data_IF_691932470563
#
_entry.id   IF_691932470563
#
_cell.length_a   1.000
_cell.length_b   1.000
_cell.length_c   1.000
_cell.angle_alpha   90.00
_cell.angle_beta   90.00
_cell.angle_gamma   90.00
#
_symmetry.space_group_name_H-M   'P 1'
#
loop_
_entity.id
_entity.type
_entity.pdbx_description
1 polymer ?
#
# COMPACT_ATOMS: atom_id res chain seq x y z
N UNK A 1 25.53 18.91 -50.50
CA UNK A 1 25.25 19.88 -49.84
C UNK A 1 24.15 19.93 -49.25
N UNK A 2 22.83 19.78 -50.23
CA UNK A 2 21.61 20.09 -49.68
C UNK A 2 20.64 19.09 -49.05
N UNK A 3 21.17 17.51 -49.28
CA UNK A 3 20.82 16.18 -48.68
C UNK A 3 21.64 16.36 -47.36
N UNK A 4 22.52 16.36 -47.32
CA UNK A 4 23.37 16.71 -45.93
C UNK A 4 22.84 17.46 -44.90
N UNK A 5 22.43 18.75 -44.97
CA UNK A 5 21.84 19.45 -44.16
C UNK A 5 20.23 19.27 -43.86
N UNK A 6 18.87 18.59 -44.48
CA UNK A 6 18.12 17.74 -44.31
C UNK A 6 18.24 16.75 -43.60
N UNK A 7 19.48 15.95 -43.64
CA UNK A 7 19.59 14.97 -42.20
C UNK A 7 19.81 15.03 -41.38
N UNK A 8 20.68 16.39 -40.87
CA UNK A 8 20.99 16.95 -39.57
C UNK A 8 20.06 17.73 -39.04
N UNK A 9 19.05 18.44 -39.80
CA UNK A 9 17.77 18.61 -39.18
C UNK A 9 16.68 17.90 -38.63
N UNK A 10 16.64 16.96 -39.66
CA UNK A 10 15.59 16.03 -39.39
C UNK A 10 15.94 14.83 -38.08
N UNK A 11 17.50 14.75 -37.66
CA UNK A 11 18.80 14.18 -36.50
C UNK A 11 18.22 14.87 -35.66
N UNK A 12 18.02 16.30 -35.65
CA UNK A 12 18.03 17.40 -34.71
C UNK A 12 16.76 17.43 -34.13
N UNK A 13 15.67 17.42 -34.77
CA UNK A 13 14.47 17.64 -34.43
C UNK A 13 13.93 16.18 -33.84
N UNK A 14 14.47 14.87 -34.24
CA UNK A 14 14.06 13.58 -33.42
C UNK A 14 14.80 13.51 -32.16
N UNK A 15 15.67 13.80 -32.39
CA UNK A 15 16.86 13.89 -30.59
C UNK A 15 15.84 15.05 -29.86
N UNK A 16 15.02 15.94 -30.13
CA UNK A 16 14.37 16.66 -29.34
C UNK A 16 13.40 16.34 -28.80
N UNK A 17 12.28 15.94 -30.30
CA UNK A 17 11.42 15.31 -29.74
C UNK A 17 11.58 13.97 -28.86
N UNK A 18 12.25 12.78 -28.79
CA UNK A 18 12.79 11.94 -27.86
C UNK A 18 13.19 12.18 -27.12
N UNK A 19 14.24 13.57 -26.66
CA UNK A 19 14.36 13.77 -25.63
C UNK A 19 12.93 14.80 -24.49
N UNK A 20 12.36 15.75 -25.28
CA UNK A 20 11.14 15.88 -24.51
C UNK A 20 10.32 14.65 -24.24
N UNK A 21 10.20 13.32 -25.05
CA UNK A 21 9.09 12.27 -24.96
C UNK A 21 9.97 11.46 -23.30
N UNK A 22 11.04 11.22 -23.56
CA UNK A 22 11.62 10.92 -22.25
C UNK A 22 12.28 11.93 -20.85
N UNK A 23 12.08 13.31 -21.32
CA UNK A 23 11.65 14.10 -20.35
C UNK A 23 10.41 14.20 -19.67
N UNK A 24 9.19 13.80 -20.51
CA UNK A 24 7.55 13.89 -19.89
C UNK A 24 7.45 11.82 -19.49
N UNK A 25 8.33 11.54 -20.01
CA UNK A 25 8.17 10.17 -19.04
C UNK A 25 9.18 9.88 -17.77
N UNK A 26 10.15 10.75 -17.75
CA UNK A 26 11.10 10.83 -16.66
C UNK A 26 10.23 11.80 -15.77
N UNK A 27 8.96 12.26 -15.70
CA UNK A 27 8.14 12.72 -14.99
C UNK A 27 7.21 11.47 -14.64
N UNK A 28 6.97 10.47 -15.53
CA UNK A 28 5.97 9.17 -15.53
C UNK A 28 6.53 8.06 -14.86
N UNK A 29 7.30 8.68 -13.53
CA UNK A 29 7.70 7.31 -13.08
C UNK A 29 7.60 6.22 -11.95
N UNK A 30 6.67 7.13 -11.29
CA UNK A 30 5.55 6.66 -10.13
C UNK A 30 4.15 5.43 -9.75
N UNK A 31 3.83 6.13 -11.25
CA UNK A 31 2.40 5.83 -11.60
C UNK A 31 2.16 4.36 -11.93
N UNK A 32 3.35 3.62 -12.26
CA UNK A 32 3.04 2.04 -12.86
C UNK A 32 3.53 1.22 -11.26
N UNK A 33 4.22 2.08 -10.69
CA UNK A 33 4.51 1.34 -9.21
C UNK A 33 2.91 1.00 -8.46
N UNK A 34 2.54 2.02 -8.07
CA UNK A 34 1.72 2.48 -7.45
C UNK A 34 0.23 1.45 -8.10
N UNK A 35 0.20 2.07 -9.49
CA UNK A 35 -0.71 0.84 -10.09
C UNK A 35 -0.61 -0.35 -10.06
N UNK A 36 0.87 -0.73 -9.99
CA UNK A 36 0.94 -2.58 -10.03
C UNK A 36 0.97 -3.13 -8.34
N UNK A 37 1.22 -2.04 -7.46
CA UNK A 37 0.92 -2.87 -6.10
C UNK A 37 -0.16 -2.58 -5.62
N UNK A 38 -0.73 -1.22 -6.03
CA UNK A 38 -2.15 -1.49 -5.25
C UNK A 38 -3.59 -2.55 -6.10
N UNK A 39 -3.05 -2.51 -7.50
CA UNK A 39 -3.97 -3.89 -8.22
C UNK A 39 -3.34 -5.08 -7.46
N UNK A 40 -2.08 -5.18 -6.90
CA UNK A 40 -1.75 -6.92 -6.82
C UNK A 40 -2.35 -7.15 -4.76
N UNK A 41 -2.18 -5.64 -4.54
CA UNK A 41 -2.72 -5.90 -2.77
C UNK A 41 -4.58 -5.87 -2.72
N UNK A 42 -5.06 -5.29 -3.27
CA UNK A 42 -6.35 -5.72 -3.69
C UNK A 42 -7.13 -6.94 -4.30
N UNK A 43 -6.43 -7.51 -5.01
CA UNK A 43 -6.55 -8.73 -5.60
C UNK A 43 -6.35 -9.70 -3.99
N UNK A 44 -5.49 -9.68 -3.48
CA UNK A 44 -5.07 -10.17 -2.33
C UNK A 44 -5.93 -10.15 -1.09
N UNK A 45 -6.51 -8.86 -0.83
CA UNK A 45 -7.29 -8.44 0.25
C UNK A 45 -8.61 -9.48 0.35
N UNK A 46 -9.36 -9.12 -1.02
CA UNK A 46 -10.31 -10.14 -1.22
C UNK A 46 -10.18 -11.84 -1.12
N UNK A 47 -8.85 -12.43 -1.36
CA UNK A 47 -9.00 -13.63 -1.10
C UNK A 47 -8.52 -13.93 0.43
N UNK A 48 -7.80 -13.00 0.89
CA UNK A 48 -7.33 -13.00 2.09
C UNK A 48 -8.42 -13.09 3.01
N UNK A 49 -9.89 -12.10 2.72
CA UNK A 49 -11.05 -12.08 3.58
C UNK A 49 -11.41 -13.54 3.03
N UNK A 50 -11.86 -14.17 1.86
CA UNK A 50 -11.98 -15.35 1.82
C UNK A 50 -11.53 -16.66 2.86
N UNK A 51 -9.99 -16.87 2.99
CA UNK A 51 -9.72 -17.93 3.61
C UNK A 51 -9.93 -17.26 4.69
N UNK A 52 -10.33 -16.39 5.53
CA UNK A 52 -10.63 -15.87 7.06
C UNK A 52 -12.06 -16.40 6.92
N UNK A 53 -13.16 -16.85 6.10
CA UNK A 53 -14.43 -17.42 6.00
C UNK A 53 -14.58 -18.80 6.23
N UNK A 54 -13.55 -19.38 5.33
CA UNK A 54 -13.29 -20.69 5.46
C UNK A 54 -12.62 -21.44 6.87
N UNK A 55 -11.58 -20.83 7.19
CA UNK A 55 -10.93 -20.73 8.58
C UNK A 55 -11.95 -20.52 9.48
N UNK A 56 -12.34 -19.37 9.89
CA UNK A 56 -13.53 -19.16 11.04
C UNK A 56 -14.48 -20.47 10.51
N UNK A 57 -15.04 -21.37 9.53
CA UNK A 57 -15.60 -22.13 9.84
C UNK A 57 -15.56 -23.25 10.02
N UNK A 58 -13.95 -23.71 8.97
CA UNK A 58 -13.97 -24.95 9.23
C UNK A 58 -12.70 -25.25 10.95
N UNK A 59 -12.17 -24.64 10.73
CA UNK A 59 -11.38 -24.85 12.18
C UNK A 59 -11.66 -23.92 13.76
N UNK A 60 -12.35 -22.56 13.90
CA UNK A 60 -12.63 -21.90 14.95
C UNK A 60 -13.89 -22.81 15.41
N UNK A 61 -15.22 -22.96 14.26
CA UNK A 61 -16.53 -23.33 14.60
C UNK A 61 -16.82 -25.00 14.18
N UNK A 62 -15.76 -25.74 13.65
CA UNK A 62 -15.92 -26.86 13.35
C UNK A 62 -16.79 -27.30 12.74
N UNK A 63 -17.76 -26.53 11.96
CA UNK A 63 -19.04 -27.07 11.14
C UNK A 63 -18.61 -27.74 10.19
N UNK A 64 -19.88 -28.81 9.69
CA UNK A 64 -19.63 -29.55 8.87
C UNK A 64 -18.93 -29.31 7.07
N UNK A 65 -17.88 -30.08 6.63
CA UNK A 65 -17.69 -29.42 5.16
C UNK A 65 -18.65 -28.96 4.55
N UNK A 66 -19.70 -29.83 4.19
CA UNK A 66 -20.68 -29.27 3.07
C UNK A 66 -21.38 -27.99 3.86
N UNK A 67 -21.73 -27.61 4.85
CA UNK A 67 -22.00 -26.41 5.60
C UNK A 67 -20.80 -25.26 4.51
N UNK A 68 -19.22 -25.50 5.29
CA UNK A 68 -18.46 -24.47 5.09
C UNK A 68 -18.44 -24.23 3.37
N UNK A 69 -18.47 -25.73 2.58
CA UNK A 69 -18.52 -25.40 1.30
C UNK A 69 -19.57 -24.47 0.42
N UNK A 70 -20.80 -24.65 1.39
CA UNK A 70 -21.93 -23.72 0.47
C UNK A 70 -22.01 -22.47 1.35
N UNK A 71 -21.10 -22.33 2.10
CA UNK A 71 -20.97 -20.70 2.65
C UNK A 71 -20.04 -20.72 1.72
N UNK A 72 -18.98 -20.99 1.36
CA UNK A 72 -17.66 -20.51 0.43
C UNK A 72 -18.33 -19.93 -0.75
N UNK A 73 -19.02 -21.13 -1.24
CA UNK A 73 -19.92 -20.58 -2.63
C UNK A 73 -20.60 -19.86 -2.63
N UNK A 74 -21.73 -19.39 -1.00
CA UNK A 74 -22.37 -18.87 -1.18
C UNK A 74 -23.36 -19.20 -1.84
N UNK A 75 -23.57 -20.69 -1.77
CA UNK A 75 -25.23 -21.31 -1.92
C UNK A 75 -26.00 -21.26 -0.68
N UNK A 76 -26.91 -19.91 -1.08
CA UNK A 76 -28.08 -20.23 -0.16
C UNK A 76 -28.83 -21.48 0.33
N UNK A 77 -29.14 -22.38 0.38
CA UNK A 77 -29.60 -23.42 0.12
C UNK A 77 -29.11 -24.81 0.87
N UNK A 78 -27.63 -24.50 1.40
CA UNK A 78 -26.93 -24.99 1.85
C UNK A 78 -26.29 -25.01 3.35
N UNK A 79 -27.03 -23.87 4.27
CA UNK A 79 -26.42 -23.68 5.58
C UNK A 79 -27.58 -22.69 6.00
N UNK A 80 -27.95 -22.42 7.33
CA UNK A 80 -28.84 -21.90 8.07
C UNK A 80 -28.36 -20.41 8.49
N UNK A 81 -29.37 -19.49 8.42
CA UNK A 81 -29.13 -18.12 8.72
C UNK A 81 -28.43 -17.54 9.95
N UNK A 82 -28.52 -18.57 10.66
CA UNK A 82 -27.92 -18.13 12.53
C UNK A 82 -26.08 -18.77 12.08
N UNK A 83 -26.01 -20.07 11.12
CA UNK A 83 -24.51 -20.22 11.04
C UNK A 83 -23.75 -19.05 10.32
N UNK A 84 -24.48 -18.64 9.36
CA UNK A 84 -23.31 -17.94 8.68
C UNK A 84 -23.22 -16.12 9.37
N UNK A 85 -24.86 -15.70 9.82
CA UNK A 85 -24.45 -14.70 11.54
C UNK A 85 -23.46 -14.92 12.22
N UNK A 86 -23.30 -16.12 12.91
CA UNK A 86 -22.03 -16.43 13.48
C UNK A 86 -20.55 -16.79 13.05
N UNK A 87 -20.56 -17.36 11.92
CA UNK A 87 -19.42 -17.28 11.08
C UNK A 87 -18.88 -15.73 10.68
N UNK A 88 -19.69 -15.05 10.22
CA UNK A 88 -19.98 -13.50 9.78
C UNK A 88 -19.39 -12.53 10.84
N UNK A 89 -19.45 -12.69 12.37
CA UNK A 89 -19.09 -12.13 13.29
C UNK A 89 -18.02 -12.40 13.68
N UNK A 90 -17.51 -13.64 13.41
CA UNK A 90 -16.21 -13.98 13.92
C UNK A 90 -15.39 -13.61 12.74
N UNK A 91 -15.48 -13.52 11.24
CA UNK A 91 -14.62 -12.67 10.50
C UNK A 91 -14.82 -11.27 10.65
N UNK A 92 -16.07 -10.48 11.39
CA UNK A 92 -15.82 -8.87 11.23
C UNK A 92 -14.63 -8.62 13.13
N UNK A 93 -15.17 -9.66 13.67
CA UNK A 93 -14.56 -9.04 15.09
C UNK A 93 -12.37 -9.03 14.52
N UNK A 94 -12.47 -10.46 13.35
CA UNK A 94 -11.38 -9.91 12.95
C UNK A 94 -10.21 -9.53 12.38
N UNK A 95 -11.20 -9.02 11.00
CA UNK A 95 -11.49 -7.92 10.31
C UNK A 95 -10.97 -6.21 10.84
N UNK A 96 -11.79 -6.16 12.53
CA UNK A 96 -11.74 -5.20 12.98
C UNK A 96 -9.91 -4.99 13.70
N UNK A 97 -10.10 -6.07 14.62
CA UNK A 97 -8.51 -6.50 15.04
C UNK A 97 -7.38 -6.04 13.65
N UNK A 98 -7.26 -7.05 12.16
CA UNK A 98 -6.27 -6.55 11.61
C UNK A 98 -6.45 -4.83 11.45
N UNK A 99 -8.02 -4.41 11.42
CA UNK A 99 -7.19 -2.91 11.10
C UNK A 99 -7.09 -2.05 11.93
N UNK A 100 -7.27 -2.14 12.95
CA UNK A 100 -6.63 -1.58 14.42
C UNK A 100 -5.20 -2.12 14.22
N UNK A 101 -4.69 -3.29 14.07
CA UNK A 101 -3.33 -3.28 13.52
C UNK A 101 -2.77 -2.37 12.60
N UNK A 102 -3.65 -2.47 11.57
CA UNK A 102 -2.72 -1.52 10.22
C UNK A 102 -3.03 0.06 10.62
N UNK A 103 -3.78 0.32 11.75
CA UNK A 103 -3.87 1.75 11.48
C UNK A 103 -2.73 2.30 12.75
N UNK A 104 -3.04 1.40 14.46
CA UNK A 104 -1.84 1.40 15.16
C UNK A 104 -0.53 1.51 15.03
N UNK A 105 0.14 0.46 14.47
CA UNK A 105 2.01 0.70 13.78
C UNK A 105 1.81 1.87 12.71
N UNK A 106 1.60 1.62 11.98
CA UNK A 106 1.64 2.93 10.65
C UNK A 106 1.60 4.66 11.54
N UNK A 107 0.69 4.51 12.56
CA UNK A 107 0.80 5.78 12.86
C UNK A 107 2.11 6.21 13.83
N UNK A 108 2.25 5.14 14.78
CA UNK A 108 3.82 5.42 15.39
C UNK A 108 5.13 5.28 14.47
N UNK A 109 4.69 4.61 13.13
CA UNK A 109 5.95 4.78 12.53
C UNK A 109 5.63 6.01 11.90
N UNK A 110 5.17 6.41 11.34
CA UNK A 110 4.75 7.84 10.25
C UNK A 110 5.80 9.00 11.56
N UNK A 111 5.96 8.98 12.59
CA UNK A 111 5.94 10.02 13.74
C UNK A 111 7.60 10.07 13.44
N UNK A 112 8.24 8.77 13.21
CA UNK A 112 9.78 8.71 13.52
C UNK A 112 10.04 8.76 11.99
N UNK A 113 9.54 7.86 11.24
CA UNK A 113 10.13 7.90 10.17
C UNK A 113 9.80 9.06 9.15
N UNK A 114 8.56 9.83 9.14
CA UNK A 114 8.36 10.74 8.64
C UNK A 114 9.49 12.14 8.86
N UNK A 115 9.81 12.42 10.64
CA UNK A 115 10.75 12.87 10.92
C UNK A 115 12.65 13.09 9.76
N UNK A 116 12.54 11.42 10.18
CA UNK A 116 13.84 10.93 9.47
C UNK A 116 13.65 11.06 7.68
N UNK A 117 12.57 10.94 6.86
CA UNK A 117 12.40 11.43 5.70
C UNK A 117 12.98 12.67 5.39
N UNK A 118 12.59 13.98 6.11
CA UNK A 118 12.58 15.05 5.60
C UNK A 118 14.05 15.17 5.91
N UNK A 119 15.09 14.72 6.81
CA UNK A 119 16.73 14.99 7.16
C UNK A 119 17.24 14.46 6.28
N UNK A 120 16.69 12.89 5.62
CA UNK A 120 18.07 12.38 5.17
C UNK A 120 17.50 12.12 3.37
N UNK A 121 15.96 12.94 2.59
CA UNK A 121 15.37 12.80 2.28
C UNK A 121 15.28 11.11 1.10
N UNK A 122 15.35 10.25 1.91
CA UNK A 122 15.30 8.72 1.34
C UNK A 122 14.03 8.50 1.18
N UNK A 123 13.33 8.55 0.71
CA UNK A 123 12.13 8.89 -0.08
C UNK A 123 11.65 7.13 -0.20
N UNK A 124 12.88 6.80 -0.87
CA UNK A 124 12.54 4.97 -1.75
C UNK A 124 12.08 4.01 -0.63
N UNK A 125 12.63 3.99 0.51
CA UNK A 125 12.33 3.61 1.95
C UNK A 125 11.16 3.56 2.00
N UNK A 126 10.70 4.93 2.05
CA UNK A 126 8.97 4.59 1.94
C UNK A 126 8.24 3.97 1.28
N UNK A 127 8.58 3.69 -0.12
CA UNK A 127 7.99 2.85 -1.24
C UNK A 127 7.96 1.91 -1.03
N UNK A 128 9.21 1.60 -1.48
CA UNK A 128 9.50 -0.24 -0.95
C UNK A 128 9.57 -0.86 0.22
N UNK A 129 9.32 -0.56 1.64
CA UNK A 129 9.38 -1.12 2.80
C UNK A 129 7.51 -1.38 3.01
N UNK A 130 6.35 -1.12 2.31
CA UNK A 130 5.32 -1.46 2.52
C UNK A 130 5.29 -2.34 1.63
N UNK A 131 5.69 -2.58 0.35
CA UNK A 131 5.78 -3.28 -0.52
C UNK A 131 5.89 -4.95 -0.60
N UNK A 132 7.65 -4.88 0.14
CA UNK A 132 8.47 -5.51 0.73
C UNK A 132 7.34 -5.89 2.07
N UNK A 133 6.86 -5.34 3.09
CA UNK A 133 5.81 -5.88 4.18
C UNK A 133 4.52 -6.77 3.38
N UNK A 134 4.19 -6.50 2.44
CA UNK A 134 2.66 -7.14 2.02
C UNK A 134 3.37 -8.79 1.13
N UNK A 135 4.19 -8.46 0.96
CA UNK A 135 5.26 -10.04 0.32
C UNK A 135 5.48 -10.60 1.50
N UNK A 136 6.00 -10.26 2.27
CA UNK A 136 6.16 -11.10 3.52
C UNK A 136 4.21 -11.29 4.28
N UNK A 137 3.64 -10.99 4.30
CA UNK A 137 2.25 -11.12 4.43
C UNK A 137 1.54 -12.47 3.73
N UNK A 138 1.78 -11.72 2.41
CA UNK A 138 1.47 -13.16 1.25
C UNK A 138 2.23 -14.71 1.66
N UNK A 139 3.49 -14.59 2.23
CA UNK A 139 4.04 -15.72 2.42
C UNK A 139 3.75 -16.11 3.81
N UNK A 140 3.49 -15.33 4.21
CA UNK A 140 2.87 -15.91 5.88
C UNK A 140 1.40 -16.33 5.75
N UNK A 141 0.54 -15.70 4.70
CA UNK A 141 -0.81 -16.46 4.23
C UNK A 141 -0.27 -18.03 3.69
N UNK A 142 0.44 -18.34 2.30
CA UNK A 142 1.20 -19.44 2.13
C UNK A 142 2.05 -20.27 3.30
N UNK A 143 2.18 -20.06 4.52
CA UNK A 143 2.31 -21.26 5.40
C UNK A 143 1.07 -21.29 6.40
N UNK A 144 0.29 -20.62 6.71
CA UNK A 144 -0.99 -20.87 6.72
C UNK A 144 -1.87 -21.50 5.88
N UNK A 145 -1.65 -21.15 4.86
CA UNK A 145 -2.98 -22.02 3.96
C UNK A 145 -1.97 -23.65 4.10
N UNK A 146 -0.86 -24.02 4.25
CA UNK A 146 -0.05 -25.24 4.07
C UNK A 146 -0.20 -25.84 5.56
N UNK A 147 -0.30 -25.07 6.65
CA UNK A 147 -0.62 -25.52 7.71
C UNK A 147 -2.62 -25.32 7.93
N UNK A 148 -3.02 -25.66 7.47
CA UNK A 148 -4.63 -24.97 7.74
C UNK A 148 -5.21 -25.78 8.84
N UNK A 149 -4.96 -26.82 9.28
CA UNK A 149 -5.99 -26.66 10.27
C UNK A 149 -5.51 -26.85 11.35
N UNK A 150 -4.23 -26.79 11.42
CA UNK A 150 -2.86 -26.36 12.96
C UNK A 150 -3.07 -25.07 13.16
N UNK A 151 -3.64 -24.22 12.09
CA UNK A 151 -3.15 -22.59 12.80
C UNK A 151 -4.68 -22.05 12.84
N UNK A 152 -5.04 -21.65 14.20
CA UNK A 152 -6.05 -20.87 14.70
C UNK A 152 -6.36 -19.76 13.42
N UNK A 153 -7.54 -18.98 13.05
CA UNK A 153 -7.71 -17.76 12.39
C UNK A 153 -6.81 -16.54 12.94
N UNK A 154 -6.74 -16.95 14.41
CA UNK A 154 -6.26 -15.34 14.85
C UNK A 154 -4.54 -15.04 14.92
N UNK A 155 -4.31 -16.46 14.54
CA UNK A 155 -2.54 -16.80 14.21
C UNK A 155 -2.50 -16.04 12.30
N UNK A 156 -3.30 -16.72 11.89
CA UNK A 156 -3.53 -16.27 10.22
C UNK A 156 -3.78 -14.48 10.24
N UNK A 157 -4.83 -14.07 10.76
CA UNK A 157 -5.05 -12.54 10.82
C UNK A 157 -3.47 -11.50 11.58
N UNK A 158 -2.82 -11.92 12.33
CA UNK A 158 -1.45 -11.69 12.90
C UNK A 158 -0.67 -11.33 11.63
N UNK A 159 -0.30 -12.41 11.45
CA UNK A 159 0.39 -13.29 10.16
C UNK A 159 0.40 -12.43 8.89
N UNK A 160 -1.05 -12.29 8.51
CA UNK A 160 -1.14 -10.75 7.45
C UNK A 160 -0.99 -9.58 7.91
N UNK A 161 -1.43 -9.41 8.87
CA UNK A 161 -1.28 -7.67 9.08
C UNK A 161 0.08 -7.17 9.87
N UNK A 162 0.88 -7.70 10.73
CA UNK A 162 1.76 -7.67 11.23
C UNK A 162 3.19 -7.02 10.50
N UNK A 163 3.18 -7.92 9.72
CA UNK A 163 4.59 -7.71 8.40
C UNK A 163 4.32 -6.42 7.64
N UNK A 164 3.26 -6.05 7.29
CA UNK A 164 2.91 -4.63 6.60
C UNK A 164 2.15 -3.88 7.57
N UNK A 165 2.26 -3.64 8.68
CA UNK A 165 1.71 -2.37 9.54
C UNK A 165 2.91 -2.46 9.99
N UNK A 166 4.08 -3.20 10.41
CA UNK A 166 5.68 -2.72 10.71
C UNK A 166 6.57 -2.31 9.89
N UNK A 167 5.84 -2.32 8.46
CA UNK A 167 6.85 -1.82 7.37
C UNK A 167 5.86 -0.52 6.89
N UNK A 168 4.82 0.09 7.48
CA UNK A 168 4.25 0.97 7.45
C UNK A 168 2.87 1.36 7.06
N UNK A 169 2.92 -0.12 6.43
CA UNK A 169 1.48 -0.17 5.34
C UNK A 169 1.02 0.68 4.41
N UNK A 170 0.02 0.44 3.77
CA UNK A 170 -0.56 1.87 2.51
C UNK A 170 -0.23 3.75 3.15
N UNK A 171 -0.43 3.82 4.40
CA UNK A 171 -0.33 5.62 4.60
C UNK A 171 0.99 5.60 4.18
N UNK A 172 2.11 4.50 4.59
CA UNK A 172 3.63 5.23 4.50
C UNK A 172 3.94 5.22 2.68
N UNK A 173 3.58 3.81 1.73
CA UNK A 173 3.41 4.29 0.91
C UNK A 173 2.87 5.07 0.18
N UNK A 174 1.61 5.48 0.53
CA UNK A 174 1.10 6.85 0.02
C UNK A 174 2.01 8.42 0.19
N UNK A 175 2.07 8.47 1.41
CA UNK A 175 3.08 9.45 1.89
C UNK A 175 4.13 9.74 1.21
N UNK A 176 5.01 8.45 0.76
CA UNK A 176 6.30 8.11 0.57
C UNK A 176 6.00 8.80 -1.27
N UNK A 177 4.97 8.52 -2.00
CA UNK A 177 4.97 8.23 -2.87
C UNK A 177 4.36 10.11 -3.61
N UNK A 178 2.96 10.49 -2.66
CA UNK A 178 2.81 12.09 -2.78
C UNK A 178 4.12 13.04 -2.31
N UNK A 179 5.02 12.61 -1.78
CA UNK A 179 6.26 13.16 -1.40
C UNK A 179 7.17 13.26 -1.95
N UNK A 180 7.23 11.84 -2.64
CA UNK A 180 8.63 11.96 -3.92
C UNK A 180 7.96 12.86 -5.03
N UNK A 181 6.63 12.66 -6.02
CA UNK A 181 5.75 13.47 -6.82
C UNK A 181 5.95 15.34 -5.97
N UNK A 182 5.71 16.02 -4.90
CA UNK A 182 5.77 17.15 -4.42
C UNK A 182 7.42 17.51 -4.40
N UNK A 183 8.02 16.60 -4.58
CA UNK A 183 9.79 17.45 -4.71
C UNK A 183 10.45 17.43 -6.08
N UNK A 184 10.13 16.50 -6.71
CA UNK A 184 10.67 16.05 -8.26
C UNK A 184 9.53 16.98 -9.33
N UNK A 185 8.32 17.33 -9.29
CA UNK A 185 7.92 18.20 -9.96
C UNK A 185 7.62 19.96 -9.72
N UNK A 186 7.65 20.31 -10.87
CA UNK A 186 7.59 21.56 -10.90
C UNK A 186 5.99 21.93 -10.26
N UNK A 187 6.16 23.39 -9.65
CA UNK A 187 4.87 24.04 -9.24
C UNK A 187 3.53 23.90 -9.82
N UNK A 188 3.91 24.30 -11.05
CA UNK A 188 2.57 23.90 -12.10
C UNK A 188 1.81 22.84 -12.90
N UNK A 189 2.48 21.87 -12.19
CA UNK A 189 2.23 20.23 -13.32
C UNK A 189 1.96 19.66 -11.81
N UNK A 190 2.67 19.66 -10.74
CA UNK A 190 2.14 18.85 -9.28
C UNK A 190 0.98 18.93 -8.98
N UNK A 191 0.28 19.78 -9.58
CA UNK A 191 -1.37 19.07 -8.87
C UNK A 191 -2.01 18.24 -9.74
N UNK A 192 -1.77 18.17 -11.22
CA UNK A 192 -1.86 17.41 -12.63
C UNK A 192 -1.20 16.07 -12.26
N UNK A 193 -0.26 16.03 -11.77
CA UNK A 193 0.63 14.92 -11.63
C UNK A 193 0.10 14.30 -10.30
N UNK A 194 -0.26 14.84 -9.40
CA UNK A 194 -1.04 14.01 -8.11
C UNK A 194 -2.62 13.64 -8.64
N UNK A 195 -3.38 13.89 -9.65
CA UNK A 195 -4.37 13.52 -10.19
C UNK A 195 -3.89 12.21 -11.19
N UNK A 196 -2.94 12.34 -11.44
CA UNK A 196 -2.46 11.07 -12.53
C UNK A 196 -2.07 9.96 -11.54
N UNK A 197 -1.25 9.92 -10.43
CA UNK A 197 -1.33 9.13 -9.36
C UNK A 197 -2.63 8.99 -8.57
N UNK A 198 -3.42 9.53 -8.27
CA UNK A 198 -4.59 9.35 -7.92
C UNK A 198 -5.54 8.47 -8.68
N UNK A 199 -5.58 8.93 -10.43
CA UNK A 199 -5.86 7.71 -11.36
C UNK A 199 -5.54 6.78 -11.37
N UNK A 200 -4.60 6.56 -11.31
CA UNK A 200 -3.68 4.93 -11.30
C UNK A 200 -3.94 4.21 -10.15
N UNK A 201 -3.95 4.40 -8.83
CA UNK A 201 -4.42 4.35 -7.51
C UNK A 201 -5.73 3.51 -7.50
N UNK A 202 -6.92 4.30 -8.53
CA UNK A 202 -8.50 4.42 -8.42
C UNK A 202 -8.62 2.70 -9.12
N UNK A 203 -8.16 3.18 -10.68
CA UNK A 203 -7.75 2.04 -11.67
C UNK A 203 -7.40 0.81 -11.51
N UNK A 204 -5.97 0.83 -10.50
CA UNK A 204 -5.61 -0.08 -9.75
C UNK A 204 -6.63 -1.07 -8.89
N UNK A 205 -7.35 -0.22 -7.58
CA UNK A 205 -8.44 -1.23 -6.99
C UNK A 205 -9.53 -1.39 -7.90
N UNK A 206 -9.71 -0.63 -8.88
CA UNK A 206 -11.27 -0.83 -9.66
C UNK A 206 -10.65 -2.28 -10.47
N UNK A 207 -9.59 -2.27 -11.24
CA UNK A 207 -9.49 -3.66 -11.98
C UNK A 207 -9.30 -4.52 -10.81
N UNK A 208 -8.41 -4.38 -10.15
CA UNK A 208 -8.32 -5.64 -8.65
C UNK A 208 -9.49 -6.25 -8.27
N UNK A 209 -10.25 -5.57 -7.76
CA UNK A 209 -11.50 -6.22 -7.45
C UNK A 209 -12.27 -7.21 -8.63
N UNK A 210 -12.45 -6.72 -9.85
CA UNK A 210 -12.97 -6.94 -10.92
C UNK A 210 -12.41 -8.17 -11.24
N UNK A 211 -11.14 -8.62 -11.33
CA UNK A 211 -10.42 -9.55 -11.74
C UNK A 211 -10.26 -10.73 -10.10
N UNK A 212 -10.13 -10.28 -9.47
CA UNK A 212 -9.65 -11.16 -8.30
C UNK A 212 -10.90 -12.61 -7.87
N UNK A 213 -12.21 -12.45 -8.04
CA UNK A 213 -12.58 -13.62 -7.85
C UNK A 213 -12.83 -14.58 -9.07
N UNK A 214 -12.58 -14.13 -10.34
CA UNK A 214 -11.95 -14.69 -11.59
C UNK A 214 -10.80 -15.89 -11.29
N UNK A 215 -10.15 -14.65 -11.08
CA UNK A 215 -8.36 -15.73 -11.04
C UNK A 215 -8.45 -16.50 -9.79
N UNK A 216 -9.05 -15.90 -8.93
CA UNK A 216 -9.32 -16.93 -7.41
C UNK A 216 -9.89 -18.26 -7.89
N UNK A 217 -10.81 -18.16 -8.54
CA UNK A 217 -12.00 -19.45 -9.22
C UNK A 217 -10.64 -20.59 -10.10
N UNK A 218 -9.85 -20.03 -10.73
CA UNK A 218 -9.09 -20.32 -11.69
C UNK A 218 -7.82 -21.45 -10.88
N UNK A 219 -7.29 -20.87 -9.74
CA UNK A 219 -6.29 -21.12 -9.34
C UNK A 219 -6.00 -21.60 -7.70
N UNK A 220 -6.83 -21.21 -7.19
CA UNK A 220 -6.90 -21.87 -6.09
C UNK A 220 -5.82 -21.06 -4.94
N UNK A 221 -6.03 -20.73 -3.56
CA UNK A 221 -5.82 -20.35 -2.44
C UNK A 221 -3.76 -20.28 -3.00
N UNK A 222 -3.28 -21.40 -2.63
CA UNK A 222 -1.79 -21.39 -3.15
C UNK A 222 -0.88 -20.90 -3.95
N UNK A 223 -1.29 -21.44 -5.30
CA UNK A 223 -1.16 -20.68 -6.41
C UNK A 223 -1.54 -19.28 -6.85
N UNK A 224 -2.62 -18.49 -5.91
CA UNK A 224 -2.74 -17.11 -6.12
C UNK A 224 -2.11 -15.96 -5.33
N UNK A 225 -1.71 -16.63 -4.03
CA UNK A 225 -0.86 -16.32 -3.28
C UNK A 225 0.69 -16.07 -4.14
N UNK A 226 0.79 -16.94 -4.52
CA UNK A 226 1.88 -17.25 -5.41
C UNK A 226 2.37 -16.10 -6.35
N UNK A 227 1.41 -15.86 -7.06
CA UNK A 227 1.26 -14.79 -8.38
C UNK A 227 0.86 -13.36 -7.34
N UNK A 228 0.50 -13.35 -6.66
CA UNK A 228 0.56 -11.80 -5.74
C UNK A 228 1.69 -11.76 -5.35
N UNK A 229 2.89 -12.50 -4.70
CA UNK A 229 4.28 -12.76 -4.50
C UNK A 229 4.86 -11.91 -5.95
N UNK A 230 4.26 -12.37 -7.06
CA UNK A 230 5.67 -12.41 -8.48
C UNK A 230 4.92 -10.84 -8.75
N UNK A 231 3.88 -10.75 -8.52
CA UNK A 231 3.65 -8.73 -8.90
C UNK A 231 3.90 -8.02 -8.22
N UNK A 232 3.64 -8.10 -6.80
CA UNK A 232 4.42 -7.54 -6.08
C UNK A 232 5.77 -7.19 -5.79
N UNK A 233 6.86 -8.46 -6.48
CA UNK A 233 7.96 -8.45 -6.55
C UNK A 233 8.74 -7.60 -7.67
N UNK A 234 7.32 -8.13 -8.96
CA UNK A 234 7.45 -6.72 -10.34
C UNK A 234 7.16 -5.12 -9.80
N UNK A 235 6.39 -5.33 -9.13
CA UNK A 235 6.41 -3.77 -7.86
C UNK A 235 7.34 -3.28 -7.25
N UNK A 236 8.53 -4.49 -6.78
CA UNK A 236 9.56 -3.68 -5.82
C UNK A 236 10.68 -3.22 -7.01
N UNK A 237 10.75 -4.21 -7.85
CA UNK A 237 12.09 -3.76 -8.94
C UNK A 237 11.44 -3.05 -9.20
N UNK A 238 10.19 -2.62 -9.89
CA UNK A 238 10.00 -1.11 -10.59
C UNK A 238 10.08 0.08 -9.75
N UNK A 239 9.80 -0.11 -8.53
CA UNK A 239 10.12 1.12 -7.51
C UNK A 239 11.86 1.39 -7.14
N UNK A 240 12.74 -0.27 -7.68
CA UNK A 240 13.67 0.23 -7.31
C UNK A 240 14.77 1.03 -8.86
N UNK A 241 14.03 0.36 -9.86
CA UNK A 241 14.53 0.72 -11.16
C UNK A 241 13.92 2.37 -11.64
N UNK A 242 12.96 2.89 -11.24
CA UNK A 242 12.36 3.90 -11.96
C UNK A 242 11.98 4.94 -10.63
N UNK A 243 12.11 4.83 -9.33
CA UNK A 243 12.38 5.68 -8.01
C UNK A 243 13.75 5.95 -7.56
N UNK A 244 14.00 7.23 -8.44
CA UNK A 244 15.59 7.94 -8.25
C UNK A 244 15.36 8.27 -7.23
N UNK A 245 16.55 8.20 -5.99
CA UNK A 245 17.01 8.99 -5.22
C UNK A 245 18.17 10.16 -5.56
N UNK A 246 18.08 11.21 -5.19
CA UNK A 246 19.19 12.31 -5.45
C UNK A 246 19.85 12.07 -3.86
N UNK A 247 21.36 12.03 -4.50
CA UNK A 247 22.49 11.61 -3.51
C UNK A 247 23.39 12.84 -2.67
N UNK A 248 22.03 13.21 -1.58
CA UNK A 248 22.73 14.16 -0.37
C UNK A 248 23.89 13.81 -0.06
N UNK A 249 24.80 14.79 -0.19
CA UNK A 249 26.19 15.25 0.16
C UNK A 249 26.34 15.86 1.57
N UNK A 250 26.17 14.83 2.43
CA UNK A 250 26.30 15.74 3.92
C UNK A 250 26.44 14.67 5.19
N UNK A 251 27.71 15.10 5.90
CA UNK A 251 28.29 14.51 6.97
C UNK A 251 27.47 13.92 7.55
N UNK A 252 28.19 12.08 7.38
CA UNK A 252 27.78 10.94 8.30
C UNK A 252 28.00 11.88 9.95
N UNK A 253 26.67 12.14 10.58
CA UNK A 253 26.91 11.67 12.47
C UNK A 253 27.00 9.99 12.25
N UNK A 254 28.52 10.10 13.02
CA UNK A 254 28.33 8.79 13.12
C UNK A 254 27.94 7.57 14.29
N UNK A 255 26.59 8.10 15.08
CA UNK A 255 25.85 7.53 15.23
C UNK A 255 25.00 6.99 14.82
N UNK A 256 24.89 5.40 14.60
CA UNK A 256 23.87 4.15 13.60
C UNK A 256 22.59 4.69 13.31
N UNK A 257 22.30 4.56 12.20
CA UNK A 257 21.11 5.15 10.66
C UNK A 257 20.05 4.48 11.97
N UNK A 258 19.67 3.65 12.74
CA UNK A 258 18.69 3.29 13.29
C UNK A 258 18.94 4.29 14.86
N UNK A 259 19.57 4.75 15.68
CA UNK A 259 19.50 5.30 16.84
C UNK A 259 19.00 6.75 16.40
N UNK A 260 19.59 7.43 14.90
CA UNK A 260 19.05 8.43 14.38
C UNK A 260 17.74 8.50 14.00
N UNK A 261 17.30 6.68 13.79
CA UNK A 261 15.59 7.23 13.20
C UNK A 261 14.74 7.31 14.39
N UNK A 262 15.46 6.81 15.59
CA UNK A 262 14.44 6.46 17.05
C UNK A 262 14.63 7.50 17.50
N UNK A 263 15.17 8.88 17.36
CA UNK A 263 15.29 9.81 18.39
C UNK A 263 13.71 10.82 18.61
N UNK A 264 13.61 10.41 19.38
CA UNK A 264 12.20 10.69 20.37
C UNK A 264 12.43 12.60 20.06
N UNK A 265 13.75 13.08 20.28
CA UNK A 265 13.43 14.39 20.41
C UNK A 265 13.48 15.24 19.18
N UNK A 266 13.08 14.79 17.60
CA UNK A 266 12.75 15.55 17.11
C UNK A 266 11.31 15.25 16.48
N UNK A 267 10.83 14.39 16.98
CA UNK A 267 9.13 14.11 17.38
C UNK A 267 8.91 14.97 18.04
N UNK A 268 9.43 15.30 19.12
CA UNK A 268 8.62 16.45 20.22
C UNK A 268 9.04 17.66 19.48
N UNK A 269 10.08 18.10 19.00
CA UNK A 269 9.97 19.17 17.94
C UNK A 269 8.78 19.18 16.94
N UNK A 270 8.18 18.73 16.12
CA UNK A 270 7.71 18.69 15.21
C UNK A 270 6.54 18.65 15.83
N UNK A 271 5.96 17.71 17.59
CA UNK A 271 4.68 18.30 18.29
C UNK A 271 4.38 19.49 18.26
N UNK A 272 5.73 20.49 18.90
CA UNK A 272 5.94 21.52 19.71
C UNK A 272 5.56 22.64 18.31
N UNK A 273 5.87 22.37 16.99
CA UNK A 273 5.73 23.23 15.86
C UNK A 273 4.25 23.26 15.79
N UNK A 274 3.34 22.00 15.89
CA UNK A 274 1.62 22.13 15.31
C UNK A 274 1.03 22.16 16.27
N UNK A 275 1.52 21.84 18.06
CA UNK A 275 0.79 22.49 19.16
C UNK A 275 1.33 24.47 19.45
N UNK A 276 2.40 24.84 19.12
CA UNK A 276 2.61 26.01 19.22
C UNK A 276 1.68 27.54 18.58
N UNK A 277 1.37 28.63 19.16
CA UNK A 277 0.67 29.28 18.93
C UNK A 277 1.29 30.44 17.77
N UNK A 278 1.19 29.94 16.38
CA UNK A 278 1.55 30.79 15.28
C UNK A 278 0.33 31.60 14.66
N UNK A 279 0.36 32.91 14.24
CA UNK A 279 -0.14 33.40 13.43
C UNK A 279 -0.41 33.53 12.22
N UNK A 280 -1.96 33.13 11.71
CA UNK A 280 -2.58 33.47 10.74
C UNK A 280 -3.37 32.04 10.06
N UNK A 281 -4.34 31.61 11.65
CA UNK A 281 -5.43 30.77 11.52
C UNK A 281 -5.20 29.71 11.02
N UNK A 282 -3.77 28.65 11.31
CA UNK A 282 -3.10 27.73 11.04
C UNK A 282 -4.20 26.59 11.58
N UNK A 283 -4.05 26.67 12.96
CA UNK A 283 -4.95 25.87 13.35
C UNK A 283 -6.61 25.22 13.29
N UNK A 284 -7.64 26.82 12.56
CA UNK A 284 -8.25 26.63 12.08
C UNK A 284 -8.06 25.87 10.98
N UNK A 285 -7.33 25.98 10.43
CA UNK A 285 -7.46 25.04 8.79
C UNK A 285 -7.24 23.85 9.07
N UNK A 286 -6.23 23.36 10.30
CA UNK A 286 -5.73 21.98 10.26
C UNK A 286 -6.98 21.04 11.23
N UNK A 287 -8.06 21.89 11.59
CA UNK A 287 -8.81 21.56 12.50
C UNK A 287 -10.15 20.99 11.32
N UNK A 288 -9.99 22.10 10.16
CA UNK A 288 -10.83 21.81 8.87
C UNK A 288 -10.34 20.41 8.56
N UNK A 289 -9.37 20.74 7.89
CA UNK A 289 -8.70 19.15 7.49
C UNK A 289 -8.91 18.27 7.96
N UNK A 290 -8.72 18.16 9.04
CA UNK A 290 -9.21 16.72 10.05
C UNK A 290 -10.42 16.49 9.74
N UNK A 291 -11.36 17.27 10.13
CA UNK A 291 -12.71 17.08 9.95
C UNK A 291 -13.25 16.67 8.42
N UNK A 292 -12.58 17.13 7.42
CA UNK A 292 -13.16 16.83 6.25
C UNK A 292 -12.59 15.55 5.98
N UNK A 293 -11.62 15.07 6.45
CA UNK A 293 -11.12 13.71 6.34
C UNK A 293 -11.44 12.76 6.85
N UNK A 294 -12.11 13.19 8.05
CA UNK A 294 -13.23 12.09 8.83
C UNK A 294 -13.94 12.20 8.30
N UNK A 295 -15.23 13.22 7.54
CA UNK A 295 -16.02 13.15 6.81
C UNK A 295 -16.10 12.41 5.78
N UNK A 296 -14.60 12.16 5.00
CA UNK A 296 -14.84 11.67 3.71
C UNK A 296 -14.40 10.07 3.66
N UNK A 297 -13.59 9.92 4.95
CA UNK A 297 -12.83 8.65 4.96
C UNK A 297 -13.97 7.38 5.58
N UNK A 298 -14.80 8.36 7.07
CA UNK A 298 -15.76 8.07 7.94
C UNK A 298 -16.76 7.00 7.27
N UNK A 299 -17.54 7.26 6.27
CA UNK A 299 -18.62 6.43 5.38
C UNK A 299 -17.17 4.81 4.98
N UNK A 300 -15.84 5.27 4.09
CA UNK A 300 -15.76 4.18 3.90
C UNK A 300 -15.18 2.59 4.61
N UNK A 301 -15.15 3.05 5.56
CA UNK A 301 -14.78 2.04 7.02
C UNK A 301 -15.67 1.81 8.36
N UNK A 302 -16.80 2.08 7.95
CA UNK A 302 -18.27 1.99 8.38
C UNK A 302 -19.11 0.92 7.98
N UNK A 303 -18.67 0.55 6.99
CA UNK A 303 -19.21 -0.71 6.48
C UNK A 303 -18.77 -2.26 7.16
#
# INVERSE_FOLDING_TARGET
MEKEEVNVKSRSNHKTLLNQITMKLSCITVEPVIFLSIFTSTIYQLIAQNLYLEKACRVNLQFNSSICDALASRNIYGFNKSQEATVQKIVTDMLALRTAILSFFPICLILFVGSWSDRHNKRKLFILAPISGEMLCCASLILNVLLFYELPLIVTVLGDSLPLALLGGWPCLFIGIYTYVGVRCDEKNRSLKMGFVSAAKMAGHSLGYSIAGILFQAVGFISFFCICILLQMAAFCLGILLVKEEKITRSENSNGVLKDFFDIKYVKNSFKICFNREPNNRRFKFIIIILLTVIVAGPSNGE
#
